data_IF_213798160432
#
_entry.id   IF_213798160432
#
_cell.length_a   1.000
_cell.length_b   1.000
_cell.length_c   1.000
_cell.angle_alpha   90.00
_cell.angle_beta   90.00
_cell.angle_gamma   90.00
#
_symmetry.space_group_name_H-M   'P 1'
#
loop_
_entity.id
_entity.type
_entity.pdbx_description
1 polymer ?
#
# COMPACT_ATOMS: atom_id res chain seq x y z
N UNK A 1 -3.86 -16.53 -24.92
CA UNK A 1 -2.59 -16.55 -24.43
C UNK A 1 -2.86 -18.20 -23.38
N UNK A 2 -1.31 -18.65 -23.20
CA UNK A 2 -1.59 -19.81 -22.46
C UNK A 2 -0.89 -19.91 -21.44
N UNK A 3 -0.53 -18.67 -21.08
CA UNK A 3 -0.06 -18.02 -18.86
C UNK A 3 -0.33 -17.04 -19.44
N UNK A 4 1.08 -16.45 -18.02
CA UNK A 4 1.46 -15.20 -17.78
C UNK A 4 2.51 -14.73 -19.00
N UNK A 5 2.87 -13.25 -19.39
CA UNK A 5 3.38 -12.19 -20.62
C UNK A 5 4.61 -13.40 -19.90
N UNK A 6 5.89 -13.07 -21.14
CA UNK A 6 7.35 -13.36 -20.83
C UNK A 6 7.84 -12.87 -19.66
N UNK A 7 7.79 -11.34 -19.96
CA UNK A 7 8.20 -10.09 -19.58
C UNK A 7 7.21 -9.53 -17.97
N UNK A 8 6.04 -11.07 -17.26
CA UNK A 8 5.63 -10.47 -16.01
C UNK A 8 6.83 -10.12 -15.13
N UNK A 9 6.31 -9.38 -14.38
CA UNK A 9 6.98 -8.69 -13.03
C UNK A 9 6.63 -9.40 -11.68
N UNK A 10 7.52 -11.00 -11.81
CA UNK A 10 7.24 -11.36 -10.59
C UNK A 10 8.13 -10.73 -9.37
N UNK A 11 7.71 -10.86 -8.30
CA UNK A 11 8.42 -10.23 -7.49
C UNK A 11 8.28 -10.64 -5.69
N UNK A 12 8.49 -9.33 -5.02
CA UNK A 12 7.68 -8.68 -3.32
C UNK A 12 7.97 -7.62 -3.10
N UNK A 13 6.93 -7.56 -2.64
CA UNK A 13 6.83 -5.79 -1.64
C UNK A 13 6.93 -5.54 -0.27
N UNK A 14 7.52 -4.35 -0.37
CA UNK A 14 7.40 -4.31 1.70
C UNK A 14 7.27 -2.38 1.24
N UNK A 15 7.36 -1.64 2.45
CA UNK A 15 7.42 -0.81 2.88
C UNK A 15 9.03 0.32 3.16
N UNK A 16 9.43 1.20 3.26
CA UNK A 16 10.44 1.33 4.27
C UNK A 16 10.23 1.66 5.49
N UNK A 17 9.47 2.44 5.90
CA UNK A 17 9.17 2.06 7.56
C UNK A 17 9.14 1.37 8.19
N UNK A 18 8.40 -0.04 7.57
CA UNK A 18 8.30 -1.50 8.28
C UNK A 18 9.63 -2.12 8.29
N UNK A 19 10.86 -2.05 7.38
CA UNK A 19 11.76 -2.90 7.61
C UNK A 19 13.08 -1.81 7.47
N UNK A 20 13.68 -0.55 6.88
CA UNK A 20 14.56 -0.34 6.95
C UNK A 20 15.01 0.30 8.91
N UNK A 21 14.69 0.64 9.70
CA UNK A 21 15.34 0.93 10.52
C UNK A 21 16.19 2.36 10.52
N UNK A 22 17.26 2.50 11.07
CA UNK A 22 17.85 3.74 11.12
C UNK A 22 17.59 4.76 10.89
N UNK A 23 16.46 5.44 12.03
CA UNK A 23 15.44 6.14 12.28
C UNK A 23 15.60 7.60 11.94
N UNK A 24 17.57 7.71 12.48
CA UNK A 24 17.95 8.87 12.62
C UNK A 24 19.36 9.29 11.85
N UNK A 25 19.27 8.03 11.42
CA UNK A 25 20.98 7.63 10.40
C UNK A 25 20.38 8.46 9.32
N UNK A 26 21.72 9.30 8.40
CA UNK A 26 21.82 9.61 6.90
C UNK A 26 21.15 10.95 7.35
N UNK A 27 20.89 11.72 8.62
CA UNK A 27 20.29 12.77 8.46
C UNK A 27 18.26 12.71 8.39
N UNK A 28 17.96 11.47 8.52
CA UNK A 28 16.47 11.26 8.53
C UNK A 28 15.72 11.90 9.45
N UNK A 29 14.57 12.52 9.22
CA UNK A 29 13.76 13.13 9.88
C UNK A 29 12.10 12.58 10.63
N UNK A 30 11.77 12.39 11.91
CA UNK A 30 10.90 11.59 12.00
C UNK A 30 9.83 11.68 11.09
N UNK A 31 8.47 10.50 10.66
CA UNK A 31 7.54 10.16 9.98
C UNK A 31 6.67 10.36 10.93
N UNK A 32 5.76 10.10 10.34
CA UNK A 32 4.10 9.47 11.22
C UNK A 32 4.62 8.10 11.91
N UNK A 33 5.17 7.32 10.53
CA UNK A 33 5.32 6.08 11.65
C UNK A 33 6.43 5.80 13.07
N UNK A 34 7.09 6.92 12.87
CA UNK A 34 8.11 6.75 13.90
C UNK A 34 7.48 7.52 15.13
N UNK A 35 6.06 7.72 15.19
CA UNK A 35 5.75 7.92 16.32
C UNK A 35 4.18 7.31 17.10
N UNK A 36 4.25 6.02 16.57
CA UNK A 36 3.15 5.11 16.91
C UNK A 36 4.13 4.26 17.35
N UNK A 37 3.92 3.78 18.70
CA UNK A 37 4.27 2.44 19.75
C UNK A 37 3.86 1.31 19.11
N UNK A 38 4.13 0.33 19.59
CA UNK A 38 3.96 -1.09 19.49
C UNK A 38 2.48 -1.38 19.77
N UNK A 39 1.93 -2.32 19.24
CA UNK A 39 0.64 -2.38 19.64
C UNK A 39 0.79 -4.37 19.61
N UNK A 40 -0.78 -4.92 19.31
CA UNK A 40 -0.70 -5.94 19.47
C UNK A 40 -2.00 -6.82 19.45
N UNK A 41 -2.27 -7.84 18.33
CA UNK A 41 -3.53 -8.37 18.30
C UNK A 41 -4.78 -8.10 19.18
N UNK A 42 -5.53 -7.14 18.65
CA UNK A 42 -6.80 -6.98 19.56
C UNK A 42 -6.27 -5.70 20.43
N UNK A 43 -5.07 -5.13 20.54
CA UNK A 43 -4.61 -3.83 20.80
C UNK A 43 -4.15 -2.59 19.90
N UNK A 44 -4.69 -1.70 19.73
CA UNK A 44 -4.08 -0.34 18.59
C UNK A 44 -2.86 -0.24 18.89
N UNK A 45 -2.04 0.31 17.51
CA UNK A 45 -0.90 1.05 18.47
C UNK A 45 -1.63 2.58 19.03
N UNK A 46 -0.37 2.76 19.82
CA UNK A 46 -0.91 4.35 20.32
C UNK A 46 -0.32 5.55 19.48
N UNK A 47 -0.57 6.40 18.82
CA UNK A 47 -0.24 7.31 18.18
C UNK A 47 0.05 8.73 19.33
N UNK A 48 1.25 8.58 19.55
CA UNK A 48 1.93 9.97 20.28
C UNK A 48 2.69 11.02 19.64
N UNK A 49 2.38 12.68 20.98
CA UNK A 49 2.47 13.54 20.52
C UNK A 49 4.34 13.33 20.38
N UNK A 50 4.96 13.37 19.26
CA UNK A 50 6.31 12.71 19.30
C UNK A 50 7.15 11.50 19.57
N UNK A 51 8.55 11.76 20.02
CA UNK A 51 8.58 10.25 20.20
C UNK A 51 8.93 10.24 21.65
N UNK A 52 8.32 9.67 22.71
CA UNK A 52 8.08 9.55 24.54
C UNK A 52 9.22 8.85 24.48
N UNK A 53 10.06 8.94 25.73
CA UNK A 53 11.38 8.06 26.23
C UNK A 53 10.41 7.20 27.26
N UNK A 54 11.16 5.84 26.93
CA UNK A 54 10.49 4.54 27.77
C UNK A 54 9.90 4.08 26.77
N UNK A 55 9.24 4.09 25.69
CA UNK A 55 8.31 3.83 25.23
C UNK A 55 8.81 2.99 23.73
N UNK A 56 8.05 2.18 23.08
CA UNK A 56 8.94 1.40 22.23
C UNK A 56 8.08 1.44 21.10
N UNK A 57 8.88 2.13 19.62
CA UNK A 57 8.50 2.42 18.85
C UNK A 57 9.53 1.32 17.36
N UNK A 58 8.66 0.39 17.12
CA UNK A 58 9.00 -0.98 16.62
C UNK A 58 9.71 -0.64 15.00
N UNK A 59 9.10 0.47 14.12
CA UNK A 59 9.49 1.21 13.18
C UNK A 59 11.04 1.75 13.24
N UNK A 60 11.59 2.03 14.44
CA UNK A 60 12.69 2.86 14.90
C UNK A 60 13.84 1.80 13.88
N UNK A 61 13.64 0.55 14.06
CA UNK A 61 14.48 -0.58 14.12
C UNK A 61 14.40 -1.18 13.17
N UNK A 62 13.16 -1.45 12.37
CA UNK A 62 12.62 -2.22 11.55
C UNK A 62 13.19 -3.51 11.64
N UNK A 63 13.62 -4.06 10.54
CA UNK A 63 14.65 -5.22 10.54
C UNK A 63 15.85 -5.13 10.16
N UNK A 64 16.36 -3.76 10.27
CA UNK A 64 17.95 -3.51 9.52
C UNK A 64 18.13 -3.28 8.55
N UNK A 65 17.17 -3.28 8.09
CA UNK A 65 17.14 -3.27 6.44
C UNK A 65 18.53 -1.92 5.59
N UNK A 66 18.20 -1.17 6.51
CA UNK A 66 19.22 -0.16 5.76
C UNK A 66 20.72 -0.25 5.87
N UNK A 67 21.06 -1.00 6.94
CA UNK A 67 22.58 -1.50 6.74
C UNK A 67 22.72 -3.30 5.81
N UNK A 68 21.29 -3.63 5.84
CA UNK A 68 21.31 -5.23 5.57
C UNK A 68 20.91 -5.54 4.32
N UNK A 69 20.48 -3.93 3.31
CA UNK A 69 19.67 -4.43 2.25
C UNK A 69 20.81 -5.24 0.97
N UNK A 70 21.50 -5.19 1.20
CA UNK A 70 22.60 -5.84 0.09
C UNK A 70 22.37 -7.50 0.43
N UNK A 71 22.77 -7.86 1.61
CA UNK A 71 22.40 -8.95 1.72
C UNK A 71 20.90 -9.68 1.57
N UNK A 72 19.86 -8.77 1.82
CA UNK A 72 18.42 -9.10 1.47
C UNK A 72 17.92 -9.44 0.02
N UNK A 73 18.55 -8.36 -0.85
CA UNK A 73 18.34 -8.30 -2.05
C UNK A 73 19.19 -9.46 -2.93
N UNK A 74 20.50 -9.78 -2.30
CA UNK A 74 20.78 -11.04 -2.51
C UNK A 74 19.54 -11.92 -2.46
N UNK A 75 19.07 -12.69 -1.35
CA UNK A 75 18.24 -13.49 -0.91
C UNK A 75 17.27 -13.17 -2.20
N UNK A 76 16.90 -11.79 -2.54
CA UNK A 76 15.53 -11.69 -3.60
C UNK A 76 16.04 -12.35 -4.43
N UNK A 77 17.22 -11.91 -5.26
CA UNK A 77 17.74 -12.88 -6.29
C UNK A 77 18.06 -13.88 -6.47
N UNK A 78 18.35 -14.80 -5.31
CA UNK A 78 18.24 -16.35 -5.20
C UNK A 78 17.00 -17.01 -5.18
N UNK A 79 16.00 -16.07 -5.03
CA UNK A 79 14.40 -16.42 -5.13
C UNK A 79 13.79 -16.38 -6.42
N UNK A 80 14.64 -15.23 -7.38
CA UNK A 80 14.46 -15.62 -8.67
C UNK A 80 13.20 -14.15 -8.89
N UNK A 81 13.61 -13.13 -7.86
CA UNK A 81 12.43 -11.64 -8.45
C UNK A 81 12.91 -11.34 -9.66
N UNK A 82 11.97 -10.82 -10.37
CA UNK A 82 12.10 -9.95 -11.47
C UNK A 82 11.56 -8.57 -11.46
N UNK A 83 11.46 -8.18 -10.27
CA UNK A 83 10.97 -7.04 -9.48
C UNK A 83 11.03 -6.62 -7.81
N UNK A 84 11.22 -5.76 -7.62
CA UNK A 84 10.94 -5.78 -5.89
C UNK A 84 10.32 -3.93 -5.54
N UNK A 85 9.60 -4.14 -5.04
CA UNK A 85 8.57 -2.78 -4.52
C UNK A 85 9.09 -2.93 -3.05
N UNK A 86 8.89 -1.40 -2.73
CA UNK A 86 9.35 -0.48 -2.08
C UNK A 86 9.01 1.04 -1.76
N UNK A 87 9.11 1.44 -0.79
CA UNK A 87 9.42 3.22 -0.97
C UNK A 87 10.04 3.59 -0.93
N UNK A 88 10.16 4.83 -0.95
CA UNK A 88 11.18 5.97 -0.38
C UNK A 88 10.65 6.80 0.92
N UNK A 89 11.49 7.13 1.93
CA UNK A 89 10.92 7.31 3.20
C UNK A 89 10.92 8.89 2.93
N UNK A 90 10.14 9.56 2.97
CA UNK A 90 10.24 11.14 1.90
C UNK A 90 11.06 11.77 3.50
N UNK A 91 10.82 11.56 4.96
CA UNK A 91 12.03 12.15 5.74
C UNK A 91 13.37 11.95 5.51
N UNK A 92 13.75 10.78 4.88
CA UNK A 92 15.08 10.54 4.39
C UNK A 92 15.70 11.63 3.56
N UNK A 93 14.84 11.96 2.71
CA UNK A 93 14.82 12.94 1.44
C UNK A 93 14.62 14.22 1.62
N UNK A 94 13.71 14.74 2.69
CA UNK A 94 13.36 15.95 3.06
C UNK A 94 12.85 16.24 4.78
N UNK A 95 13.85 15.68 5.38
CA UNK A 95 13.57 15.63 7.16
C UNK A 95 12.54 15.92 7.57
N UNK A 96 12.03 17.47 7.31
CA UNK A 96 11.32 18.12 7.88
C UNK A 96 9.96 17.87 6.69
N UNK A 97 9.88 17.84 5.39
CA UNK A 97 8.93 17.84 4.33
C UNK A 97 9.12 19.44 3.80
N UNK A 98 9.65 20.43 4.55
CA UNK A 98 9.30 21.48 3.79
C UNK A 98 10.38 22.25 3.52
N UNK A 99 11.76 21.90 3.64
CA UNK A 99 12.53 21.91 2.98
C UNK A 99 13.07 22.42 1.78
N UNK A 100 13.80 23.27 1.26
CA UNK A 100 14.12 23.36 -0.07
C UNK A 100 15.22 23.17 -0.87
N UNK A 101 16.21 22.07 0.10
CA UNK A 101 17.46 21.09 -0.56
C UNK A 101 17.08 20.05 0.01
N UNK A 102 17.02 18.91 -1.00
CA UNK A 102 17.35 17.71 -0.19
C UNK A 102 18.40 17.07 0.31
N UNK A 103 18.22 15.90 1.22
CA UNK A 103 19.38 15.66 1.98
C UNK A 103 20.41 14.54 1.18
N UNK A 104 21.47 15.31 0.97
CA UNK A 104 22.09 14.13 -0.03
C UNK A 104 21.70 12.68 0.58
N UNK A 105 22.65 12.44 2.01
CA UNK A 105 22.93 11.25 2.06
C UNK A 105 21.64 10.13 2.35
N UNK A 106 20.68 10.99 2.20
CA UNK A 106 19.23 10.13 1.62
C UNK A 106 19.11 10.16 -0.03
N UNK A 107 19.08 10.58 -0.59
CA UNK A 107 19.20 10.37 -2.23
C UNK A 107 20.60 9.18 -2.26
N UNK A 108 21.67 9.72 -1.95
CA UNK A 108 23.09 8.24 -2.10
C UNK A 108 22.23 6.77 -1.34
N UNK A 109 21.30 6.93 -0.36
CA UNK A 109 21.04 5.63 -0.12
C UNK A 109 20.15 4.66 -0.84
N UNK A 110 19.30 5.69 -1.20
CA UNK A 110 18.33 4.86 -2.49
C UNK A 110 18.72 4.62 -3.59
N UNK A 111 20.19 5.57 -4.32
CA UNK A 111 20.84 5.33 -5.36
C UNK A 111 21.88 3.95 -5.12
N UNK A 112 22.60 3.59 -4.22
CA UNK A 112 23.06 2.36 -3.54
C UNK A 112 21.89 1.04 -3.58
N UNK A 113 20.52 1.43 -3.09
CA UNK A 113 19.98 0.51 -3.31
C UNK A 113 19.50 -0.01 -4.06
N UNK A 114 18.98 0.92 -5.25
CA UNK A 114 18.63 0.69 -6.81
C UNK A 114 19.62 0.18 -7.30
N UNK A 115 21.06 0.34 -7.28
CA UNK A 115 22.02 0.06 -7.91
C UNK A 115 22.26 -1.35 -7.46
N UNK A 116 21.97 -1.65 -6.10
CA UNK A 116 22.00 -3.36 -5.70
C UNK A 116 20.83 -3.73 -6.55
N UNK A 117 19.74 -3.82 -6.92
CA UNK A 117 18.85 -4.02 -7.17
C UNK A 117 19.02 -4.52 -8.53
N UNK A 118 19.55 -3.58 -9.60
CA UNK A 118 20.00 -3.24 -10.95
C UNK A 118 20.98 -4.47 -10.90
N UNK A 119 21.68 -4.74 -10.09
CA UNK A 119 23.45 -5.44 -10.23
C UNK A 119 22.77 -6.91 -10.45
N UNK A 120 21.54 -7.33 -10.19
CA UNK A 120 20.96 -8.75 -10.01
C UNK A 120 19.74 -8.83 -10.93
N UNK A 121 19.77 -7.63 -12.56
CA UNK A 121 18.62 -7.52 -12.78
C UNK A 121 17.33 -7.65 -12.19
N UNK A 122 17.03 -7.21 -10.84
CA UNK A 122 15.96 -6.95 -9.99
C UNK A 122 15.40 -5.53 -10.28
N UNK A 123 14.32 -5.28 -11.66
CA UNK A 123 13.52 -3.90 -11.75
C UNK A 123 12.81 -3.41 -10.32
N UNK A 124 13.59 -2.03 -9.62
CA UNK A 124 13.05 -1.08 -8.67
C UNK A 124 11.39 -0.92 -8.94
N UNK A 125 10.42 -0.92 -8.17
CA UNK A 125 9.16 -0.30 -8.26
C UNK A 125 8.26 0.02 -7.13
N UNK A 126 8.46 1.61 -7.26
CA UNK A 126 8.82 2.81 -6.08
C UNK A 126 7.36 3.24 -5.94
N UNK A 127 7.38 3.20 -4.45
CA UNK A 127 5.64 4.14 -4.14
C UNK A 127 6.36 5.21 -3.28
N UNK A 128 5.89 6.41 -4.00
CA UNK A 128 6.10 7.57 -3.36
C UNK A 128 5.68 8.39 -2.23
N UNK A 129 5.03 7.70 -1.03
CA UNK A 129 4.23 8.09 -0.44
C UNK A 129 3.39 6.18 0.32
N UNK A 130 3.89 6.02 1.28
CA UNK A 130 3.69 4.65 1.85
C UNK A 130 3.70 5.15 3.56
N UNK A 131 2.70 5.54 4.02
CA UNK A 131 2.01 5.95 5.64
C UNK A 131 3.35 6.06 6.08
N UNK A 132 4.10 7.17 5.46
CA UNK A 132 5.24 7.92 6.00
C UNK A 132 5.78 9.24 5.54
N UNK A 133 4.41 10.22 5.78
CA UNK A 133 4.66 11.46 5.66
C UNK A 133 5.74 11.87 6.77
N UNK A 134 6.79 13.07 6.49
CA UNK A 134 6.87 13.75 7.49
C UNK A 134 6.33 14.52 8.88
N UNK A 135 6.20 14.16 10.19
CA UNK A 135 5.74 14.38 11.52
C UNK A 135 5.60 16.01 11.63
N UNK A 136 6.43 16.33 10.78
CA UNK A 136 6.60 18.22 11.01
C UNK A 136 5.38 18.32 10.23
N UNK A 137 5.10 17.77 9.45
CA UNK A 137 4.13 18.44 8.13
C UNK A 137 2.79 18.32 8.96
N UNK A 138 2.43 17.48 10.24
CA UNK A 138 1.29 17.12 10.97
C UNK A 138 1.21 18.00 11.80
N UNK A 139 2.31 18.13 12.64
CA UNK A 139 2.48 19.37 13.53
C UNK A 139 2.68 20.78 13.33
N UNK A 140 2.80 21.33 12.09
CA UNK A 140 2.83 22.76 11.82
C UNK A 140 1.81 23.05 10.44
N UNK A 141 1.44 21.58 10.12
CA UNK A 141 0.20 22.44 8.46
C UNK A 141 -0.71 21.33 8.90
N UNK A 142 -0.70 20.59 9.77
CA UNK A 142 -2.01 20.06 9.99
C UNK A 142 -2.36 18.66 9.08
N UNK A 143 -1.13 18.15 8.17
CA UNK A 143 -0.90 17.28 7.51
C UNK A 143 -1.57 17.74 6.26
N UNK A 144 -2.76 16.61 5.11
CA UNK A 144 -3.28 16.94 4.07
C UNK A 144 -4.40 18.05 3.90
N UNK A 145 -4.49 18.45 5.07
CA UNK A 145 -5.96 19.21 5.61
C UNK A 145 -5.21 20.55 5.03
N UNK A 146 -3.75 20.66 4.85
CA UNK A 146 -3.33 22.22 4.44
C UNK A 146 -2.74 21.89 2.98
N UNK A 147 -3.85 22.60 2.26
CA UNK A 147 -3.16 22.68 0.52
C UNK A 147 -1.46 22.97 -0.05
N UNK A 148 -1.00 23.73 1.06
CA UNK A 148 1.03 24.01 0.97
C UNK A 148 1.35 22.40 0.74
N UNK A 149 0.86 21.50 1.70
CA UNK A 149 1.48 20.15 1.30
C UNK A 149 1.44 19.55 -0.51
N UNK A 150 0.65 20.09 -0.93
CA UNK A 150 0.83 20.00 -2.31
C UNK A 150 2.29 20.07 -2.79
N UNK A 151 2.71 21.48 -2.36
CA UNK A 151 3.71 21.86 -3.32
C UNK A 151 5.09 21.11 -2.51
N UNK A 152 4.80 20.97 -1.16
CA UNK A 152 6.35 20.09 -0.76
C UNK A 152 6.06 18.42 -1.27
N UNK A 153 4.98 17.80 -1.37
CA UNK A 153 4.80 16.72 -2.10
C UNK A 153 5.54 16.83 -3.50
N UNK A 154 5.12 17.72 -4.24
CA UNK A 154 5.61 18.01 -5.69
C UNK A 154 7.09 18.07 -5.86
N UNK A 155 7.53 18.67 -4.83
CA UNK A 155 9.32 19.20 -4.61
C UNK A 155 9.97 17.58 -4.87
N UNK A 156 9.19 17.34 -3.72
CA UNK A 156 10.32 15.68 -2.84
C UNK A 156 9.54 15.15 -4.21
N UNK A 157 8.31 14.45 -4.99
CA UNK A 157 8.40 14.00 -6.06
C UNK A 157 9.46 14.39 -7.29
N UNK A 158 9.44 15.51 -7.70
CA UNK A 158 10.60 15.74 -8.64
C UNK A 158 11.77 15.32 -8.46
N UNK A 159 12.21 15.68 -6.90
CA UNK A 159 13.84 15.72 -6.88
C UNK A 159 14.05 14.28 -7.14
N UNK A 160 12.93 12.74 -6.52
CA UNK A 160 13.81 11.76 -6.86
C UNK A 160 13.19 11.29 -8.22
N UNK A 161 12.39 12.06 -8.64
CA UNK A 161 12.34 11.29 -10.54
C UNK A 161 13.58 11.97 -11.03
N UNK A 162 13.92 12.98 -10.75
CA UNK A 162 15.18 13.44 -11.57
C UNK A 162 16.70 12.73 -11.29
N UNK A 163 16.57 12.30 -10.07
CA UNK A 163 17.70 11.52 -9.41
C UNK A 163 17.44 10.42 -10.27
N UNK A 164 16.50 9.35 -10.06
CA UNK A 164 16.38 8.14 -10.35
C UNK A 164 15.30 7.91 -11.35
N UNK A 165 15.34 8.73 -12.52
CA UNK A 165 14.88 8.43 -13.61
C UNK A 165 15.43 7.02 -14.72
N UNK A 166 16.66 6.70 -14.63
CA UNK A 166 17.53 5.87 -14.89
C UNK A 166 17.32 4.38 -14.25
N UNK A 167 17.07 4.79 -13.35
CA UNK A 167 17.13 3.00 -12.14
C UNK A 167 15.79 2.77 -12.03
N UNK A 168 14.82 3.96 -12.24
CA UNK A 168 13.30 2.96 -11.56
C UNK A 168 12.69 3.15 -12.70
N UNK A 169 11.81 2.97 -13.63
CA UNK A 169 10.52 2.62 -14.33
C UNK A 169 9.32 2.68 -13.73
N UNK A 170 9.03 1.52 -12.85
CA UNK A 170 7.56 1.66 -12.56
C UNK A 170 7.52 2.51 -10.81
N UNK A 171 6.52 3.81 -11.16
CA UNK A 171 6.23 4.72 -9.55
C UNK A 171 5.03 4.52 -9.53
N UNK A 172 4.47 5.10 -8.12
CA UNK A 172 3.21 4.56 -7.87
C UNK A 172 3.14 5.92 -6.85
N UNK A 173 2.61 6.56 -6.86
CA UNK A 173 1.93 8.00 -5.47
C UNK A 173 1.46 7.68 -4.45
N UNK A 174 0.77 7.19 -4.35
CA UNK A 174 0.09 7.16 -2.59
C UNK A 174 -0.39 5.27 -2.37
N UNK A 175 0.47 5.15 -1.45
CA UNK A 175 -0.11 3.57 -0.86
C UNK A 175 -1.82 3.72 -0.08
N UNK A 176 -2.02 2.57 -0.94
CA UNK A 176 -3.99 2.92 -0.26
C UNK A 176 -4.38 4.11 -0.18
N UNK A 177 -4.67 5.24 -1.12
CA UNK A 177 -5.11 6.33 -0.74
C UNK A 177 -6.38 5.93 -0.09
N UNK A 178 -6.99 5.19 -0.77
CA UNK A 178 -8.47 4.96 -0.18
C UNK A 178 -8.49 4.72 1.36
N UNK A 179 -8.10 4.00 1.69
CA UNK A 179 -7.85 3.55 3.13
C UNK A 179 -7.95 4.64 4.04
N UNK A 180 -7.83 5.90 3.58
CA UNK A 180 -8.47 7.32 4.75
C UNK A 180 -10.10 7.40 4.47
N UNK A 181 -10.73 6.64 3.92
CA UNK A 181 -11.70 6.59 3.68
C UNK A 181 -12.69 6.58 5.05
N UNK A 182 -11.96 5.20 5.70
CA UNK A 182 -12.03 4.74 7.00
C UNK A 182 -12.05 5.90 8.35
N UNK A 183 -12.37 7.30 8.31
CA UNK A 183 -12.58 8.04 8.93
C UNK A 183 -13.46 7.92 9.93
N UNK A 184 -13.51 6.74 10.57
CA UNK A 184 -14.22 6.96 12.18
C UNK A 184 -13.27 6.91 12.79
N UNK A 185 -11.99 5.96 12.48
CA UNK A 185 -10.97 5.24 13.49
C UNK A 185 -9.90 6.30 13.14
N UNK A 186 -8.72 6.48 14.06
CA UNK A 186 -7.67 7.58 13.87
C UNK A 186 -6.48 6.84 13.01
N UNK A 187 -6.59 5.64 13.45
CA UNK A 187 -5.27 5.05 12.90
C UNK A 187 -4.70 5.52 10.78
N UNK A 188 -6.06 4.89 10.32
CA UNK A 188 -6.03 5.30 9.27
C UNK A 188 -5.55 6.33 8.40
N UNK A 189 -6.74 7.42 8.80
CA UNK A 189 -6.22 9.01 8.24
C UNK A 189 -4.95 9.51 8.68
N UNK A 190 -4.74 9.24 10.10
CA UNK A 190 -3.09 9.48 10.69
C UNK A 190 -2.36 9.00 9.42
N UNK A 191 -2.16 7.75 8.85
CA UNK A 191 -1.05 6.93 8.80
C UNK A 191 -1.01 7.45 6.65
N UNK A 192 -2.27 7.50 6.11
CA UNK A 192 -2.06 8.24 5.31
C UNK A 192 -2.11 9.37 4.79
N UNK A 193 -2.58 10.30 5.68
CA UNK A 193 -3.18 11.58 5.39
C UNK A 193 -2.12 12.94 6.56
N UNK A 194 -1.38 12.15 7.28
CA UNK A 194 -1.11 12.54 8.48
C UNK A 194 -2.70 13.39 9.00
N UNK A 195 -3.59 12.87 9.40
CA UNK A 195 -4.38 13.48 10.05
C UNK A 195 -4.65 13.70 11.24
N UNK A 196 -4.82 14.13 12.14
CA UNK A 196 -5.30 14.16 13.52
C UNK A 196 -6.38 14.80 13.40
N UNK A 197 -7.80 14.24 13.96
CA UNK A 197 -8.82 15.01 14.56
C UNK A 197 -9.16 15.57 15.96
N UNK A 198 -9.31 16.68 16.17
CA UNK A 198 -9.81 17.39 16.86
C UNK A 198 -11.08 17.35 17.72
N UNK A 199 -11.73 17.07 18.76
CA UNK A 199 -13.08 16.92 19.23
C UNK A 199 -14.19 18.00 19.03
N UNK A 200 -15.36 17.29 17.75
CA UNK A 200 -15.97 18.27 17.81
C UNK A 200 -16.01 18.30 16.07
N UNK A 201 -14.83 18.14 15.09
CA UNK A 201 -14.46 18.23 13.92
C UNK A 201 -15.20 17.18 13.36
N UNK A 202 -15.83 18.10 11.63
CA UNK A 202 -16.26 16.82 11.06
C UNK A 202 -15.19 15.98 10.13
N UNK A 203 -15.04 14.48 10.52
CA UNK A 203 -13.99 14.02 10.10
C UNK A 203 -14.09 14.15 8.88
N UNK A 204 -15.18 13.56 8.07
CA UNK A 204 -16.01 13.00 6.73
C UNK A 204 -15.50 14.02 6.15
N UNK A 205 -15.73 15.55 6.16
CA UNK A 205 -15.26 16.36 5.44
C UNK A 205 -14.09 17.03 5.24
N UNK A 206 -13.22 16.82 6.45
CA UNK A 206 -11.95 17.18 6.25
C UNK A 206 -11.00 15.74 5.63
N UNK A 207 -11.72 14.65 5.52
CA UNK A 207 -10.54 13.34 5.05
C UNK A 207 -11.13 13.53 3.60
N UNK A 208 -11.97 14.18 2.80
CA UNK A 208 -12.55 14.23 2.03
C UNK A 208 -11.48 15.92 1.16
N UNK A 209 -11.53 16.66 1.81
CA UNK A 209 -10.24 17.68 1.41
C UNK A 209 -8.82 16.96 1.10
N UNK A 210 -8.25 16.42 2.60
CA UNK A 210 -7.27 15.52 2.50
C UNK A 210 -6.97 14.61 0.93
N UNK A 211 -8.07 13.91 0.63
CA UNK A 211 -8.30 12.90 0.05
C UNK A 211 -8.22 13.81 -1.71
N UNK A 212 -8.89 15.22 -1.67
CA UNK A 212 -8.86 15.76 -2.87
C UNK A 212 -7.13 16.44 -3.06
N UNK A 213 -6.58 16.93 -2.19
CA UNK A 213 -5.39 17.68 -2.35
C UNK A 213 -4.32 16.54 -2.49
N UNK A 214 -4.42 15.13 -1.82
CA UNK A 214 -3.44 13.99 -2.28
C UNK A 214 -4.07 14.03 -3.68
N UNK A 215 -5.37 14.15 -4.51
CA UNK A 215 -5.36 13.40 -5.55
C UNK A 215 -4.50 14.40 -6.59
N UNK A 216 -4.86 15.80 -6.02
CA UNK A 216 -4.29 16.87 -7.39
C UNK A 216 -2.48 16.56 -6.81
N UNK A 217 -1.62 16.60 -6.22
CA UNK A 217 -0.04 16.29 -5.84
C UNK A 217 -0.04 15.05 -6.94
N UNK A 218 -0.94 13.61 -6.75
CA UNK A 218 -0.93 12.35 -7.61
C UNK A 218 -0.71 13.21 -8.94
N UNK A 219 -1.95 14.09 -9.18
CA UNK A 219 -1.49 14.03 -11.07
C UNK A 219 -0.76 14.98 -11.14
N UNK A 220 -0.57 16.19 -10.15
CA UNK A 220 0.91 17.02 -10.41
C UNK A 220 2.33 16.08 -10.59
N UNK A 221 2.66 15.02 -10.13
CA UNK A 221 3.40 14.17 -9.64
C UNK A 221 3.87 13.64 -11.70
N UNK A 222 2.78 12.86 -11.46
CA UNK A 222 2.28 11.88 -13.12
C UNK A 222 2.73 13.11 -13.93
N UNK A 223 2.41 14.26 -14.03
CA UNK A 223 2.61 15.65 -15.52
C UNK A 223 4.28 15.99 -15.04
N UNK A 224 4.47 15.74 -13.60
CA UNK A 224 6.35 16.13 -13.32
C UNK A 224 6.85 14.97 -13.64
N UNK A 225 6.83 13.55 -13.47
CA UNK A 225 7.63 12.42 -13.94
C UNK A 225 7.51 12.63 -15.41
N UNK A 226 6.35 12.75 -16.23
CA UNK A 226 6.71 12.48 -17.68
C UNK A 226 7.11 13.60 -18.21
N UNK A 227 6.76 14.99 -17.71
CA UNK A 227 7.63 16.03 -18.09
C UNK A 227 10.06 15.82 -18.06
N UNK A 228 9.58 14.87 -17.38
CA UNK A 228 11.45 14.63 -16.47
C UNK A 228 11.37 13.15 -17.59
N UNK A 229 11.07 12.34 -17.45
CA UNK A 229 11.40 10.99 -18.45
C UNK A 229 9.92 10.73 -19.13
N UNK A 230 9.34 11.00 -20.14
CA UNK A 230 8.15 10.38 -20.26
C UNK A 230 7.52 8.70 -20.98
N UNK A 231 9.38 8.15 -20.71
CA UNK A 231 9.23 6.30 -20.54
C UNK A 231 8.76 6.06 -19.11
N UNK A 232 8.70 6.72 -18.00
CA UNK A 232 7.97 6.39 -16.54
C UNK A 232 6.87 5.91 -16.49
N UNK A 233 6.85 4.66 -15.96
CA UNK A 233 5.28 4.41 -15.85
C UNK A 233 4.80 4.78 -14.44
N UNK A 234 3.62 5.51 -14.27
CA UNK A 234 3.26 6.23 -13.08
C UNK A 234 2.01 5.35 -12.81
N UNK A 235 1.74 4.52 -11.46
CA UNK A 235 0.37 4.23 -11.34
C UNK A 235 -0.39 4.97 -10.06
N UNK A 236 -1.05 4.84 -9.84
CA UNK A 236 -2.17 4.60 -8.29
C UNK A 236 -1.66 3.58 -7.70
N UNK A 237 -2.14 3.42 -6.35
CA UNK A 237 -2.41 2.44 -5.47
C UNK A 237 -3.34 2.36 -4.44
N UNK A 238 -4.42 1.01 -4.92
CA UNK A 238 -5.78 1.27 -4.15
C UNK A 238 -5.74 0.17 -3.45
N UNK A 239 -6.24 0.18 -1.84
CA UNK A 239 -6.63 -1.12 -1.19
C UNK A 239 -7.87 -2.02 -1.96
N UNK A 240 -7.75 -2.21 -2.51
CA UNK A 240 -8.98 -3.59 -3.08
C UNK A 240 -9.19 -4.91 -2.56
N UNK A 241 -10.37 -4.61 -1.85
CA UNK A 241 -11.24 -5.12 -1.42
C UNK A 241 -12.79 -5.13 -1.49
N UNK A 242 -13.21 -6.33 -2.19
CA UNK A 242 -14.15 -6.45 -2.74
C UNK A 242 -15.52 -6.54 -1.61
N UNK A 243 -16.57 -6.26 -1.48
CA UNK A 243 -17.62 -6.04 -0.57
C UNK A 243 -18.80 -6.29 -1.19
N UNK A 244 -19.11 -7.79 -1.21
CA UNK A 244 -20.27 -8.28 -1.73
C UNK A 244 -21.45 -8.45 -1.02
N UNK A 245 -22.81 -8.35 -2.10
CA UNK A 245 -24.40 -8.62 -1.22
C UNK A 245 -24.07 -9.99 -0.55
N UNK A 246 -24.60 -9.62 0.98
CA UNK A 246 -24.71 -10.73 1.47
C UNK A 246 -25.78 -12.18 1.15
N UNK A 247 -26.92 -11.27 0.57
CA UNK A 247 -27.39 -12.16 -0.40
C UNK A 247 -28.32 -11.49 -1.36
N UNK A 248 -28.98 -12.15 -2.28
CA UNK A 248 -29.62 -11.23 -3.70
C UNK A 248 -31.05 -10.44 -3.50
N UNK A 249 -31.03 -10.08 -2.05
CA UNK A 249 -32.42 -9.29 -1.91
C UNK A 249 -31.77 -7.91 -2.48
N UNK A 250 -32.43 -7.44 -3.17
CA UNK A 250 -32.16 -6.02 -4.12
C UNK A 250 -31.90 -4.93 -3.46
N UNK A 251 -32.12 -4.37 -1.86
CA UNK A 251 -31.39 -3.96 -0.79
C UNK A 251 -29.92 -3.72 -0.60
N UNK A 252 -30.01 -5.21 -0.23
CA UNK A 252 -28.40 -5.83 -0.06
C UNK A 252 -27.25 -5.57 -1.35
N UNK A 253 -27.94 -5.99 -2.74
CA UNK A 253 -27.09 -5.02 -3.90
C UNK A 253 -26.76 -3.98 -3.86
N UNK A 254 -27.85 -3.30 -3.84
CA UNK A 254 -27.69 -1.51 -3.91
C UNK A 254 -26.71 -1.39 -2.46
N UNK A 255 -26.32 -1.69 -1.35
CA UNK A 255 -25.56 -1.51 -0.49
C UNK A 255 -24.19 -1.91 -0.53
N UNK A 256 -23.86 -3.32 -1.33
CA UNK A 256 -22.46 -3.24 -1.92
C UNK A 256 -22.49 -2.45 -3.11
N UNK A 257 -22.86 -1.64 -3.76
CA UNK A 257 -22.79 -1.06 -5.28
C UNK A 257 -22.05 0.69 -4.42
N UNK A 258 -22.86 0.86 -3.19
CA UNK A 258 -22.44 2.26 -2.23
C UNK A 258 -21.45 1.79 -1.96
N UNK A 259 -20.62 0.83 -1.13
CA UNK A 259 -19.77 0.22 -0.72
C UNK A 259 -19.02 0.40 -1.47
N UNK A 260 -18.50 0.05 -2.47
CA UNK A 260 -17.66 -0.20 -3.64
C UNK A 260 -17.49 1.24 -4.27
N UNK A 261 -19.17 2.45 -4.57
CA UNK A 261 -18.82 3.49 -4.45
C UNK A 261 -17.29 4.56 -3.89
N UNK A 262 -18.13 4.01 -2.44
CA UNK A 262 -17.82 4.67 -1.28
C UNK A 262 -15.97 4.18 -1.16
N UNK A 263 -15.58 3.20 -1.31
CA UNK A 263 -13.92 3.12 -1.50
C UNK A 263 -13.31 3.01 -2.95
N UNK A 264 -14.01 3.18 -4.00
CA UNK A 264 -13.44 3.38 -5.50
C UNK A 264 -13.39 4.38 -5.86
N UNK A 265 -14.16 5.70 -5.66
CA UNK A 265 -13.96 6.68 -6.36
C UNK A 265 -12.74 7.32 -6.53
N UNK A 266 -12.20 6.63 -5.61
CA UNK A 266 -10.39 7.66 -6.02
C UNK A 266 -9.48 6.54 -7.11
N UNK A 267 -10.03 5.73 -7.51
CA UNK A 267 -9.66 5.39 -8.49
C UNK A 267 -10.27 5.80 -10.08
N UNK A 268 -11.30 6.21 -9.78
CA UNK A 268 -12.24 6.91 -10.90
C UNK A 268 -11.53 8.31 -11.21
N UNK A 269 -11.08 9.31 -10.14
CA UNK A 269 -10.22 10.31 -10.31
C UNK A 269 -8.89 9.75 -10.95
N UNK A 270 -8.10 9.09 -10.23
CA UNK A 270 -6.58 8.64 -10.94
C UNK A 270 -6.99 8.60 -12.67
N UNK A 271 -8.06 7.46 -12.66
CA UNK A 271 -7.95 7.11 -14.23
C UNK A 271 -8.53 8.15 -15.53
N UNK A 272 -9.54 8.10 -14.79
CA UNK A 272 -10.28 9.17 -15.42
C UNK A 272 -10.19 10.72 -15.18
N UNK A 273 -9.60 11.18 -14.34
CA UNK A 273 -9.37 12.48 -13.88
C UNK A 273 -10.49 13.75 -13.83
N UNK A 274 -11.51 13.06 -13.06
CA UNK A 274 -12.40 13.99 -13.16
C UNK A 274 -13.25 13.33 -11.70
N UNK A 275 -14.04 13.85 -10.69
CA UNK A 275 -15.10 12.72 -9.76
C UNK A 275 -16.31 12.22 -10.62
N UNK A 276 -16.75 10.84 -10.25
CA UNK A 276 -17.71 10.26 -10.75
C UNK A 276 -18.88 11.08 -10.11
N UNK A 277 -20.23 11.35 -11.28
CA UNK A 277 -21.55 11.57 -10.64
C UNK A 277 -21.73 11.21 -9.27
N UNK A 278 -22.22 10.19 -8.70
CA UNK A 278 -22.12 10.18 -7.50
C UNK A 278 -21.54 10.42 -6.06
N UNK A 279 -20.30 10.90 -6.40
CA UNK A 279 -19.63 11.62 -5.52
C UNK A 279 -19.73 13.07 -5.42
N UNK A 280 -20.48 13.69 -6.44
CA UNK A 280 -20.30 15.43 -6.35
C UNK A 280 -21.70 15.18 -6.01
N UNK A 281 -22.45 14.11 -5.97
CA UNK A 281 -24.13 13.89 -5.74
C UNK A 281 -24.22 14.09 -4.09
N UNK A 282 -23.22 13.25 -3.51
CA UNK A 282 -22.84 12.93 -2.08
C UNK A 282 -22.25 13.88 -1.17
N UNK A 283 -21.44 14.96 -2.09
CA UNK A 283 -20.98 16.60 -1.38
C UNK A 283 -22.32 17.55 -1.26
N UNK A 284 -22.92 17.27 -2.37
CA UNK A 284 -23.85 18.41 -2.41
C UNK A 284 -24.91 17.84 -1.39
N UNK A 285 -25.21 16.53 -1.69
CA UNK A 285 -26.06 15.84 -0.03
C UNK A 285 -26.13 16.57 1.61
N UNK A 286 -24.27 16.34 1.34
CA UNK A 286 -23.76 16.55 2.28
C UNK A 286 -23.67 17.59 3.08
N UNK A 287 -23.89 18.74 2.12
CA UNK A 287 -23.31 20.62 1.70
C UNK A 287 -21.99 20.99 2.17
N UNK A 288 -21.43 19.57 1.96
CA UNK A 288 -19.93 19.67 1.81
C UNK A 288 -19.35 21.09 0.95
N UNK A 289 -18.17 22.35 1.60
CA UNK A 289 -18.24 22.94 0.91
C UNK A 289 -16.44 22.53 0.74
N UNK A 290 -15.67 21.65 -0.37
CA UNK A 290 -14.74 21.58 -0.21
C UNK A 290 -13.88 22.09 -1.47
N UNK A 291 -12.66 22.69 -0.77
CA UNK A 291 -11.43 23.72 -1.86
C UNK A 291 -11.06 22.99 -3.21
N UNK A 292 -12.56 22.90 -3.98
CA UNK A 292 -11.97 22.55 -5.31
C UNK A 292 -11.98 23.58 -6.36
N UNK A 293 -10.98 23.49 -6.99
CA UNK A 293 -10.94 24.65 -7.83
C UNK A 293 -10.98 24.22 -9.32
N UNK A 294 -11.07 25.11 -10.30
CA UNK A 294 -11.26 24.85 -11.92
C UNK A 294 -10.00 24.30 -11.89
N UNK A 295 -8.58 25.05 -11.47
CA UNK A 295 -7.62 24.62 -11.66
C UNK A 295 -7.03 23.15 -11.42
N UNK A 296 -7.53 22.90 -10.12
CA UNK A 296 -7.43 21.49 -9.84
C UNK A 296 -8.17 20.72 -10.79
N UNK A 297 -9.23 20.87 -11.49
CA UNK A 297 -10.30 19.83 -12.10
C UNK A 297 -9.13 19.75 -14.14
N UNK A 298 -8.65 21.14 -14.03
CA UNK A 298 -7.54 20.63 -15.20
C UNK A 298 -6.41 19.66 -15.18
N UNK A 299 -5.79 20.31 -13.15
CA UNK A 299 -4.65 19.16 -13.08
C UNK A 299 -4.86 17.19 -13.41
N UNK A 300 -6.38 17.27 -12.44
CA UNK A 300 -6.13 15.70 -12.69
C UNK A 300 -6.55 15.59 -13.88
N UNK A 301 -7.06 16.21 -14.61
CA UNK A 301 -7.17 15.49 -16.43
C UNK A 301 -5.89 15.41 -17.09
N UNK A 302 -5.31 16.12 -16.64
CA UNK A 302 -3.98 16.09 -17.25
C UNK A 302 -3.06 14.95 -16.85
N UNK A 303 -2.87 14.49 -15.27
CA UNK A 303 -2.15 13.89 -14.26
C UNK A 303 -2.93 12.46 -14.45
N UNK A 304 -3.54 12.02 -15.31
CA UNK A 304 -4.00 10.43 -15.29
C UNK A 304 -3.26 9.41 -15.41
N UNK A 305 -3.11 8.03 -14.57
CA UNK A 305 -2.06 7.67 -14.34
C UNK A 305 -2.02 6.42 -15.81
N UNK A 306 -0.66 5.63 -15.39
CA UNK A 306 -0.10 4.69 -16.53
C UNK A 306 -0.73 3.98 -16.33
N UNK A 307 -0.97 3.29 -15.13
CA UNK A 307 -1.43 1.98 -14.97
C UNK A 307 -2.23 2.25 -13.39
N UNK A 308 -2.86 0.79 -13.13
CA UNK A 308 -4.00 0.69 -11.73
C UNK A 308 -2.47 -0.44 -10.97
N UNK A 309 -2.17 -0.33 -9.85
CA UNK A 309 -1.48 -0.68 -8.87
C UNK A 309 -2.60 -1.12 -7.65
N UNK A 310 -2.51 -1.78 -6.62
CA UNK A 310 -3.28 -2.17 -5.59
C UNK A 310 -3.33 -3.14 -5.18
N UNK A 311 -4.00 -3.13 -3.52
CA UNK A 311 -2.96 -4.50 -2.56
C UNK A 311 -4.47 -5.51 -2.48
N UNK A 312 -4.55 -6.58 -2.94
CA UNK A 312 -5.28 -7.72 -2.62
C UNK A 312 -5.60 -8.50 -1.00
N UNK A 313 -6.04 -8.05 -0.20
CA UNK A 313 -5.69 -9.60 0.92
C UNK A 313 -7.09 -10.02 1.24
N UNK A 314 -7.92 -9.57 1.48
CA UNK A 314 -9.68 -9.99 1.86
C UNK A 314 -10.83 -9.60 0.81
N UNK A 315 -11.90 -10.17 1.14
CA UNK A 315 -13.29 -9.90 0.67
C UNK A 315 -13.88 -9.55 1.81
N UNK A 316 -15.31 -8.48 1.93
CA UNK A 316 -16.34 -8.97 3.13
C UNK A 316 -17.52 -9.34 2.40
N UNK A 317 -18.57 -8.64 2.83
CA UNK A 317 -20.02 -8.58 2.45
C UNK A 317 -20.50 -7.85 3.16
N UNK A 318 -21.81 -7.63 2.77
CA UNK A 318 -22.30 -6.16 3.58
C UNK A 318 -23.82 -6.38 3.62
N UNK A 319 -24.73 -6.27 4.13
CA UNK A 319 -26.09 -6.11 4.47
C UNK A 319 -26.87 -5.11 4.83
N UNK A 320 -28.15 -4.68 4.30
CA UNK A 320 -28.90 -3.52 4.33
C UNK A 320 -29.40 -4.16 5.51
N UNK A 321 -29.77 -2.71 6.88
CA UNK A 321 -30.37 -3.38 7.62
C UNK A 321 -31.21 -1.61 8.24
N UNK A 322 -32.26 -1.77 8.98
CA UNK A 322 -33.08 -0.27 8.97
C UNK A 322 -32.44 0.73 9.65
N UNK A 323 -30.99 0.45 10.34
CA UNK A 323 -30.29 1.53 11.23
C UNK A 323 -28.59 2.36 10.40
N UNK A 324 -29.10 1.01 9.17
CA UNK A 324 -28.09 1.91 7.94
C UNK A 324 -28.41 2.26 7.07
N UNK A 325 -28.87 3.52 6.77
CA UNK A 325 -29.47 4.61 5.88
C UNK A 325 -28.25 4.67 4.60
N UNK A 326 -29.34 4.37 3.55
CA UNK A 326 -28.53 4.15 1.97
C UNK A 326 -27.59 5.33 1.85
N UNK A 327 -27.81 6.56 2.44
CA UNK A 327 -27.15 7.81 2.31
C UNK A 327 -25.35 7.81 2.92
N UNK A 328 -25.56 7.45 4.42
CA UNK A 328 -24.54 7.11 5.36
C UNK A 328 -24.08 5.60 5.18
N UNK A 329 -23.80 5.23 4.39
CA UNK A 329 -22.45 3.93 3.80
C UNK A 329 -21.74 4.31 4.81
N UNK A 330 -21.84 3.20 6.55
CA UNK A 330 -20.60 3.27 7.98
C UNK A 330 -20.51 1.86 7.37
N UNK A 331 -18.99 1.51 7.41
CA UNK A 331 -18.76 0.47 6.83
C UNK A 331 -18.51 -0.61 8.89
N UNK A 332 -18.15 0.20 9.55
CA UNK A 332 -18.33 -0.21 10.76
C UNK A 332 -19.94 -0.96 11.45
N UNK A 333 -20.75 -0.86 11.19
CA UNK A 333 -22.14 -0.92 10.79
C UNK A 333 -22.53 -2.35 9.85
N UNK A 334 -22.04 -1.73 8.90
CA UNK A 334 -22.83 -2.72 7.39
C UNK A 334 -22.10 -3.78 7.26
N UNK A 335 -20.48 -3.69 7.32
CA UNK A 335 -19.85 -5.11 7.08
C UNK A 335 -19.90 -6.29 8.11
N UNK A 336 -20.13 -7.47 7.11
CA UNK A 336 -20.12 -8.70 7.56
C UNK A 336 -19.41 -9.84 7.12
N UNK A 337 -19.00 -10.70 7.62
CA UNK A 337 -18.08 -11.64 7.52
C UNK A 337 -19.44 -12.41 6.23
N UNK A 338 -18.58 -13.24 5.03
CA UNK A 338 -19.11 -13.99 4.05
C UNK A 338 -18.91 -15.30 4.43
N UNK A 339 -20.33 -15.93 4.59
CA UNK A 339 -20.15 -17.24 5.13
C UNK A 339 -19.48 -18.48 4.51
N UNK A 340 -19.02 -17.98 3.61
CA UNK A 340 -18.95 -19.05 2.41
C UNK A 340 -17.04 -19.05 2.46
N UNK A 341 -16.48 -18.43 2.96
CA UNK A 341 -14.52 -18.22 3.08
C UNK A 341 -14.29 -18.12 4.63
N UNK A 342 -13.18 -18.89 4.65
CA UNK A 342 -12.46 -19.11 5.96
C UNK A 342 -11.79 -17.49 5.72
N UNK A 343 -11.45 -17.36 7.36
CA UNK A 343 -10.66 -16.57 7.70
C UNK A 343 -9.48 -16.84 8.69
N UNK A 344 -8.31 -15.88 7.92
CA UNK A 344 -7.34 -16.15 8.88
C UNK A 344 -7.30 -16.04 10.70
N UNK A 345 -6.89 -16.37 11.34
CA UNK A 345 -6.16 -16.15 12.79
C UNK A 345 -6.29 -14.45 13.09
N UNK A 346 -6.25 -13.57 11.96
CA UNK A 346 -6.59 -12.18 12.27
C UNK A 346 -7.93 -11.80 11.53
N UNK A 347 -8.63 -12.71 11.62
CA UNK A 347 -9.68 -12.57 10.62
C UNK A 347 -10.15 -12.10 9.37
N UNK A 348 -8.72 -12.09 8.83
CA UNK A 348 -9.08 -11.96 7.29
C UNK A 348 -9.43 -13.17 6.55
N UNK A 349 -10.49 -12.89 6.01
CA UNK A 349 -10.94 -13.45 4.44
C UNK A 349 -10.45 -14.06 3.83
N UNK A 350 -10.01 -15.47 3.93
CA UNK A 350 -9.49 -16.34 2.14
C UNK A 350 -10.45 -16.09 1.39
N UNK A 351 -9.68 -15.76 0.23
CA UNK A 351 -10.95 -15.61 -1.28
C UNK A 351 -10.07 -15.15 -1.90
N UNK A 352 -9.66 -16.43 -2.70
CA UNK A 352 -9.20 -16.22 -4.07
C UNK A 352 -9.51 -15.41 -5.46
N UNK A 353 -11.00 -16.46 -5.29
CA UNK A 353 -11.99 -15.86 -6.16
C UNK A 353 -12.51 -14.15 -6.20
N UNK A 354 -12.46 -13.90 -5.15
CA UNK A 354 -12.61 -12.47 -5.22
C UNK A 354 -11.15 -11.52 -5.75
N UNK A 355 -10.11 -12.33 -5.95
CA UNK A 355 -8.68 -11.82 -6.31
C UNK A 355 -9.33 -11.36 -7.88
N UNK A 356 -9.75 -12.41 -8.43
CA UNK A 356 -10.45 -12.91 -9.87
C UNK A 356 -11.22 -11.56 -10.02
N UNK A 357 -12.35 -11.55 -8.95
CA UNK A 357 -12.96 -10.78 -9.27
C UNK A 357 -13.05 -9.05 -9.41
N UNK A 358 -11.89 -9.06 -8.44
CA UNK A 358 -10.94 -7.39 -8.25
C UNK A 358 -10.53 -7.22 -9.05
N UNK A 359 -9.88 -8.13 -10.24
CA UNK A 359 -9.45 -7.67 -11.50
C UNK A 359 -10.46 -7.64 -12.56
N UNK A 360 -10.93 -8.20 -12.70
CA UNK A 360 -12.34 -7.95 -13.66
C UNK A 360 -12.62 -6.57 -13.15
N UNK A 361 -13.72 -6.15 -12.17
CA UNK A 361 -14.00 -5.03 -11.38
C UNK A 361 -12.90 -3.58 -12.05
N UNK A 362 -11.86 -4.09 -11.82
CA UNK A 362 -10.88 -2.38 -12.37
C UNK A 362 -10.97 -3.26 -14.08
N UNK A 363 -10.33 -4.21 -14.65
CA UNK A 363 -10.59 -3.83 -15.78
C UNK A 363 -11.54 -3.63 -16.69
N UNK A 364 -12.59 -4.27 -16.89
CA UNK A 364 -14.04 -3.61 -16.89
C UNK A 364 -14.42 -1.92 -16.86
N UNK A 365 -14.20 -1.42 -15.80
CA UNK A 365 -13.94 0.01 -15.91
C UNK A 365 -13.06 0.44 -16.37
N UNK A 366 -11.90 0.14 -16.69
CA UNK A 366 -10.94 1.09 -16.89
C UNK A 366 -9.85 1.11 -18.32
N UNK A 367 -9.90 -0.45 -18.08
CA UNK A 367 -9.03 -0.95 -19.49
C UNK A 367 -7.40 -0.79 -19.42
N UNK A 368 -7.08 0.01 -18.43
CA UNK A 368 -5.82 -0.05 -18.01
C UNK A 368 -4.99 -1.43 -17.89
N UNK A 369 -3.49 -1.36 -17.96
CA UNK A 369 -2.56 -2.51 -17.34
C UNK A 369 -2.76 -2.40 -15.85
N UNK A 370 -2.80 -3.33 -15.22
CA UNK A 370 -2.86 -3.75 -13.87
C UNK A 370 -1.92 -4.67 -12.77
N UNK A 371 -1.31 -4.31 -11.97
CA UNK A 371 0.02 -4.58 -11.23
C UNK A 371 -0.92 -4.72 -9.28
N UNK A 372 -0.34 -6.50 -9.27
CA UNK A 372 -0.96 -6.78 -7.74
C UNK A 372 0.32 -6.89 -6.62
N UNK A 373 0.38 -5.22 -6.67
CA UNK A 373 1.53 -4.60 -6.00
C UNK A 373 1.35 -5.17 -4.50
N UNK A 374 0.42 -5.77 -4.06
CA UNK A 374 0.69 -6.20 -2.86
C UNK A 374 -0.51 -7.53 -2.79
N UNK A 375 -0.14 -8.40 -1.63
CA UNK A 375 -1.35 -9.73 -1.07
C UNK A 375 -0.20 -10.94 -0.41
N UNK A 376 -1.66 -11.61 -0.17
CA UNK A 376 -0.43 -12.18 1.15
C UNK A 376 -1.35 -12.09 2.65
N UNK A 377 -1.19 -12.85 3.84
CA UNK A 377 -1.41 -13.15 4.85
C UNK A 377 -0.64 -12.78 6.55
N UNK A 378 -0.67 -12.12 7.53
CA UNK A 378 -0.04 -12.36 8.24
C UNK A 378 -0.36 -13.79 9.04
N UNK A 379 0.74 -14.40 9.81
CA UNK A 379 0.68 -16.09 10.05
C UNK A 379 1.37 -16.02 11.49
N UNK A 380 0.99 -16.79 12.39
CA UNK A 380 2.42 -17.08 13.31
C UNK A 380 3.00 -18.18 12.77
N UNK A 381 4.67 -17.82 12.37
CA UNK A 381 5.26 -19.27 11.86
C UNK A 381 6.13 -19.68 13.19
N UNK A 382 6.04 -21.08 13.20
CA UNK A 382 6.90 -21.69 14.11
C UNK A 382 8.23 -22.11 13.42
N UNK A 383 9.53 -21.94 14.49
CA UNK A 383 10.67 -22.53 14.00
C UNK A 383 10.73 -24.09 14.59
N UNK A 384 11.24 -24.92 13.86
CA UNK A 384 11.47 -26.09 13.82
C UNK A 384 13.05 -26.31 14.81
N UNK A 385 12.18 -27.54 15.16
CA UNK A 385 14.35 -27.79 15.88
C UNK A 385 15.19 -28.14 15.11
N UNK A 386 15.21 -28.33 13.83
CA UNK A 386 15.79 -27.75 12.88
C UNK A 386 16.42 -26.72 12.46
N UNK A 387 15.98 -25.49 12.46
CA UNK A 387 15.72 -24.52 12.50
C UNK A 387 15.00 -23.97 11.33
N UNK A 388 14.23 -24.84 10.62
CA UNK A 388 13.09 -24.66 9.13
C UNK A 388 11.91 -24.26 9.96
N UNK A 389 11.54 -23.27 8.64
CA UNK A 389 10.04 -22.97 9.19
C UNK A 389 9.08 -23.81 7.67
N UNK A 390 8.16 -24.03 8.11
CA UNK A 390 7.28 -25.08 7.79
C UNK A 390 6.01 -24.06 7.66
N UNK A 391 6.35 -22.85 6.83
CA UNK A 391 4.74 -22.67 6.42
C UNK A 391 3.95 -23.31 4.99
N UNK A 392 3.24 -23.78 4.92
CA UNK A 392 2.39 -24.98 3.78
C UNK A 392 1.31 -24.10 3.70
N UNK A 393 0.80 -23.44 5.12
CA UNK A 393 -0.75 -22.88 4.84
C UNK A 393 -0.14 -21.27 3.85
N UNK A 394 1.19 -20.41 3.82
CA UNK A 394 1.69 -19.61 3.09
C UNK A 394 1.38 -20.08 1.50
N UNK A 395 1.91 -20.92 1.34
CA UNK A 395 1.93 -21.53 0.07
C UNK A 395 0.80 -21.66 -0.53
N UNK A 396 -0.11 -22.60 0.31
CA UNK A 396 -1.78 -22.51 -0.26
C UNK A 396 -2.31 -21.66 -0.16
N UNK A 397 -2.67 -20.44 0.63
CA UNK A 397 -2.99 -19.53 -0.15
C UNK A 397 -2.70 -18.38 -0.99
N UNK A 398 -0.88 -18.25 -1.33
CA UNK A 398 -0.14 -18.22 -2.84
C UNK A 398 -0.87 -18.63 -3.87
N UNK A 399 -0.54 -20.19 -3.52
CA UNK A 399 -0.78 -20.94 -4.76
C UNK A 399 -2.57 -21.02 -5.09
N UNK A 400 -3.33 -20.46 -4.34
CA UNK A 400 -4.59 -20.54 -4.98
C UNK A 400 -4.97 -18.92 -5.52
N UNK A 401 -4.49 -17.94 -5.13
CA UNK A 401 -4.66 -16.86 -5.39
C UNK A 401 -3.90 -16.56 -6.86
N UNK A 402 -2.57 -17.20 -7.06
CA UNK A 402 -1.95 -17.43 -8.08
C UNK A 402 -3.14 -17.82 -9.35
N UNK A 403 -3.46 -19.29 -8.97
CA UNK A 403 -4.22 -19.73 -9.82
C UNK A 403 -5.52 -19.02 -10.14
N UNK A 404 -6.03 -18.28 -9.82
CA UNK A 404 -7.28 -17.33 -9.63
C UNK A 404 -6.78 -16.08 -10.62
N UNK A 405 -5.63 -15.77 -10.41
CA UNK A 405 -5.15 -14.64 -10.77
C UNK A 405 -4.55 -15.46 -12.42
N UNK A 406 -4.39 -16.39 -12.63
CA UNK A 406 -4.08 -17.20 -13.81
C UNK A 406 -4.85 -16.84 -14.69
N UNK A 407 -6.17 -17.07 -14.47
CA UNK A 407 -7.69 -17.65 -14.84
C UNK A 407 -8.04 -15.87 -15.77
N UNK A 408 -7.86 -15.01 -14.71
CA UNK A 408 -8.25 -13.50 -14.94
C UNK A 408 -7.44 -13.21 -16.13
N UNK A 409 -6.42 -13.80 -16.33
CA UNK A 409 -5.52 -13.65 -17.50
C UNK A 409 -5.92 -14.20 -19.07
N UNK A 410 -6.19 -15.36 -18.56
CA UNK A 410 -6.09 -16.00 -19.81
C UNK A 410 -7.64 -16.38 -20.14
N UNK A 411 -8.76 -16.68 -18.97
CA UNK A 411 -9.92 -16.70 -19.65
C UNK A 411 -10.67 -15.42 -19.78
N UNK A 412 -10.30 -14.70 -18.84
CA UNK A 412 -11.27 -13.05 -19.11
C UNK A 412 -10.30 -12.04 -19.27
N UNK A 413 -9.19 -12.29 -20.00
CA UNK A 413 -8.49 -11.49 -20.93
C UNK A 413 -8.26 -10.16 -19.99
N UNK A 414 -7.69 -10.46 -18.99
CA UNK A 414 -6.90 -9.11 -18.15
C UNK A 414 -5.54 -8.76 -18.19
N UNK A 415 -5.41 -7.69 -18.50
CA UNK A 415 -3.93 -7.23 -18.46
C UNK A 415 -3.47 -6.75 -17.28
N UNK A 416 -2.36 -8.09 -16.88
CA UNK A 416 -1.61 -7.83 -15.63
C UNK A 416 -0.13 -7.95 -16.02
N UNK A 417 0.44 -7.19 -15.21
CA UNK A 417 1.76 -6.82 -15.62
C UNK A 417 2.57 -7.46 -14.61
N UNK A 418 2.45 -8.07 -13.21
CA UNK A 418 2.82 -8.08 -12.55
C UNK A 418 2.04 -8.56 -11.12
N UNK A 419 2.94 -9.63 -9.90
CA UNK A 419 2.71 -9.46 -8.79
C UNK A 419 3.63 -9.82 -8.07
N UNK A 420 3.40 -9.03 -6.80
CA UNK A 420 4.25 -9.14 -5.56
C UNK A 420 3.78 -8.78 -4.66
N UNK A 421 3.87 -10.49 -4.01
CA UNK A 421 3.42 -10.76 -2.37
C UNK A 421 4.00 -9.71 -1.61
N UNK A 422 3.03 -9.36 -0.44
CA UNK A 422 3.43 -8.44 0.71
C UNK A 422 4.27 -9.04 1.61
N UNK A 423 5.40 -8.53 2.57
CA UNK A 423 6.55 -8.83 3.29
C UNK A 423 7.09 -9.95 2.36
N UNK A 424 7.79 -10.24 1.62
CA UNK A 424 8.35 -11.03 1.21
C UNK A 424 9.99 -11.43 2.09
N UNK A 425 9.86 -10.47 2.72
CA UNK A 425 10.99 -10.78 4.30
C UNK A 425 9.43 -10.83 5.12
N UNK A 426 9.95 -10.80 6.22
CA UNK A 426 9.55 -10.83 7.38
C UNK A 426 9.99 -9.09 7.92
N UNK A 427 9.05 -8.23 8.13
CA UNK A 427 8.74 -7.03 8.69
C UNK A 427 7.88 -6.44 10.19
N UNK A 428 7.99 -5.21 9.96
CA UNK A 428 7.10 -4.92 11.20
C UNK A 428 5.59 -4.84 10.44
N UNK A 429 4.58 -5.42 11.31
CA UNK A 429 2.94 -5.17 10.99
C UNK A 429 2.74 -3.66 10.73
N UNK A 430 2.29 -3.12 10.03
CA UNK A 430 1.69 -1.66 9.86
C UNK A 430 0.75 -1.68 10.95
N UNK A 431 -0.54 -2.28 10.98
CA UNK A 431 -1.64 -2.20 11.62
C UNK A 431 -1.38 -2.13 13.59
N UNK A 432 -0.62 -3.25 13.87
CA UNK A 432 -0.17 -4.04 14.76
C UNK A 432 1.17 -3.38 15.39
N UNK A 433 2.24 -3.28 14.25
CA UNK A 433 3.46 -3.07 15.48
C UNK A 433 4.12 -4.19 15.08
N UNK A 434 3.11 -5.47 15.19
CA UNK A 434 4.16 -6.56 15.75
C UNK A 434 5.46 -7.56 14.51
N UNK A 435 5.69 -8.25 14.91
CA UNK A 435 6.75 -8.96 14.40
C UNK A 435 6.63 -10.48 14.10
N UNK A 436 5.45 -10.92 15.34
CA UNK A 436 5.05 -12.34 15.25
C UNK A 436 3.97 -12.18 14.04
N UNK A 437 3.39 -11.29 13.84
CA UNK A 437 2.44 -11.17 12.56
C UNK A 437 3.40 -11.05 11.37
N UNK A 438 3.44 -12.43 10.76
CA UNK A 438 4.62 -12.66 9.84
C UNK A 438 4.09 -12.73 8.83
N UNK A 439 4.46 -12.17 7.51
CA UNK A 439 3.95 -12.42 6.06
C UNK A 439 5.39 -12.70 5.24
N UNK A 440 6.40 -12.94 5.55
CA UNK A 440 7.29 -13.32 4.65
C UNK A 440 7.84 -14.65 4.42
N UNK A 441 8.10 -14.96 3.27
CA UNK A 441 8.75 -15.86 2.63
C UNK A 441 10.45 -15.76 3.10
N UNK A 442 11.06 -15.04 3.83
CA UNK A 442 12.34 -15.26 4.55
C UNK A 442 11.56 -14.56 6.19
N UNK A 443 12.44 -15.57 7.28
CA UNK A 443 11.95 -15.63 8.20
C UNK A 443 13.30 -14.64 8.76
N UNK A 444 13.32 -13.68 9.40
CA UNK A 444 13.89 -12.50 10.34
C UNK A 444 13.98 -12.80 11.69
N UNK A 445 14.85 -13.39 12.29
CA UNK A 445 15.14 -13.70 13.95
C UNK A 445 15.21 -12.26 14.82
N UNK A 446 13.62 -11.88 15.24
CA UNK A 446 12.88 -10.59 15.93
C UNK A 446 11.74 -10.74 16.63
N UNK A 447 11.42 -10.38 17.40
CA UNK A 447 10.16 -10.60 18.39
C UNK A 447 9.63 -9.56 18.57
N UNK A 448 8.54 -9.35 19.04
CA UNK A 448 7.61 -8.12 19.34
C UNK A 448 8.51 -7.05 20.47
N UNK A 449 8.96 -7.21 21.31
CA UNK A 449 9.95 -6.50 21.94
C UNK A 449 11.00 -6.48 21.24
N UNK A 450 11.59 -6.74 20.20
CA UNK A 450 12.87 -5.88 19.42
C UNK A 450 13.80 -6.71 19.95
N UNK A 451 13.99 -8.04 20.48
CA UNK A 451 14.95 -8.76 20.60
C UNK A 451 15.05 -9.89 19.21
N UNK A 452 16.44 -10.42 19.29
CA UNK A 452 16.85 -11.28 18.61
C UNK A 452 18.01 -10.91 17.60
N UNK A 453 18.51 -11.72 16.91
CA UNK A 453 19.63 -11.55 16.21
C UNK A 453 19.33 -10.85 14.81
N UNK A 454 18.57 -10.51 14.38
CA UNK A 454 18.59 -10.19 12.93
C UNK A 454 19.12 -11.03 11.18
N UNK A 455 19.54 -12.51 12.39
CA UNK A 455 19.48 -13.41 10.99
C UNK A 455 18.24 -13.59 10.99
N UNK A 456 18.66 -14.24 8.67
CA UNK A 456 17.70 -14.13 7.88
C UNK A 456 17.45 -16.02 7.67
N UNK A 457 16.31 -16.47 7.46
CA UNK A 457 16.27 -17.92 7.06
C UNK A 457 15.06 -18.15 5.85
N UNK A 458 15.03 -19.09 5.29
CA UNK A 458 14.64 -19.36 4.34
C UNK A 458 13.66 -20.16 4.96
N UNK A 459 12.04 -19.77 4.25
CA UNK A 459 11.15 -20.69 4.79
C UNK A 459 10.54 -21.53 3.64
N UNK A 460 9.58 -22.47 3.97
CA UNK A 460 9.45 -23.94 2.55
C UNK A 460 8.91 -22.43 1.67
N UNK A 461 8.37 -21.80 2.01
CA UNK A 461 7.36 -21.07 0.61
C UNK A 461 8.62 -20.21 -0.40
N UNK A 462 9.61 -19.87 0.19
CA UNK A 462 10.67 -19.45 -0.53
C UNK A 462 11.20 -20.20 -1.40
N UNK A 463 11.13 -21.80 -1.23
CA UNK A 463 12.01 -22.18 -2.26
C UNK A 463 10.71 -22.39 -3.29
N UNK A 464 9.40 -23.11 -2.99
CA UNK A 464 7.69 -23.03 -3.35
C UNK A 464 7.96 -21.59 -4.98
N UNK A 465 8.08 -20.75 -4.27
CA UNK A 465 8.12 -19.48 -5.06
C UNK A 465 8.61 -19.52 -5.87
N UNK A 466 10.20 -19.29 -5.62
CA UNK A 466 11.35 -19.29 -6.53
C UNK A 466 10.65 -20.29 -7.74
N UNK A 467 10.26 -21.90 -7.88
CA UNK A 467 10.05 -22.67 -8.53
C UNK A 467 8.68 -21.82 -9.44
N UNK A 468 7.76 -21.36 -8.83
CA UNK A 468 6.78 -20.35 -9.94
C UNK A 468 7.42 -19.77 -10.46
N UNK A 469 8.12 -18.54 -10.25
CA UNK A 469 8.95 -17.73 -10.88
C UNK A 469 9.61 -18.42 -11.86
N UNK A 470 10.55 -19.14 -11.86
CA UNK A 470 11.19 -19.86 -12.57
C UNK A 470 10.56 -20.81 -13.79
N UNK A 471 9.24 -20.98 -13.71
CA UNK A 471 8.17 -21.19 -14.41
C UNK A 471 7.10 -20.44 -14.92
N UNK A 472 7.08 -19.12 -14.49
CA UNK A 472 6.15 -18.52 -15.00
C UNK A 472 5.07 -19.04 -14.14
N UNK A 473 4.66 -19.04 -13.60
CA UNK A 473 3.76 -20.03 -12.98
C UNK A 473 2.83 -20.78 -13.60
N UNK A 474 3.41 -22.07 -14.62
CA UNK A 474 3.32 -22.75 -15.68
C UNK A 474 3.00 -24.01 -14.82
N UNK A 475 3.54 -24.46 -13.52
CA UNK A 475 3.82 -25.28 -12.87
C UNK A 475 2.57 -25.15 -11.50
N UNK A 476 1.79 -24.98 -11.72
CA UNK A 476 0.32 -24.17 -10.49
C UNK A 476 -0.86 -25.15 -11.10
#
# INVERSE_FOLDING_TARGET
MTGFKADFLWGGAVAAHQLEGGWREGGKGASVADVMTAGRHGVPREITEGVIEGKYYPNHEGIDFYHRYKDDIKLFAEMGFKCFRTSIAWTRIFPNGDEQQPNEAGLQFYDDLFDECLKYNIEPVITLSHFEMPYHLVTEYGGWRNRKVIDFFIRFATVVFERYQKKVKYWMTFNEINNQANFHEDFAPFTNSGLHYKPGEDREKIMYQAAHYELVASSLAVEAGHAINPDLQIGCMIAMCPIYPLTCAPDDMMMSVRAMHRRYWFTDVHVRGYYPQHILNYFKQKAFNLDITDEDKQILTRGCVDYIGFSYYMSFATKATEDNPTLDYDETKSLVNNPYVKASDWGWQIDPVGLRYSLNYFYDRYQLPMFIVENGFGAIDQKEADGTVNDQYRIDYMHDHIREMKKAVIEDGVDLMGYTPWGCIDLVSAGTGEMKKRYGMIYVDKDNEGNGTLERSKKKSFFWYQDVIKNNGNNL
#
